data_IF_535980431949
#
_entry.id   IF_535980431949
#
_cell.length_a   1.000
_cell.length_b   1.000
_cell.length_c   1.000
_cell.angle_alpha   90.00
_cell.angle_beta   90.00
_cell.angle_gamma   90.00
#
_symmetry.space_group_name_H-M   'P 1'
#
loop_
_entity.id
_entity.type
_entity.pdbx_description
1 polymer ?
#
# COMPACT_ATOMS: atom_id res chain seq x y z
N UNK A 1 16.19 -24.86 -77.92
CA UNK A 1 16.21 -23.60 -77.04
C UNK A 1 15.38 -23.73 -76.17
N UNK A 2 16.36 -24.13 -75.00
CA UNK A 2 15.56 -25.13 -73.82
C UNK A 2 15.52 -23.93 -72.85
N UNK A 3 14.56 -23.38 -72.44
CA UNK A 3 14.03 -22.27 -71.39
C UNK A 3 14.04 -22.91 -70.25
N UNK A 4 15.20 -22.50 -69.04
CA UNK A 4 15.36 -23.13 -67.90
C UNK A 4 14.14 -22.19 -67.22
N UNK A 5 13.60 -22.50 -66.07
CA UNK A 5 12.37 -22.06 -65.64
C UNK A 5 12.96 -22.09 -64.21
N UNK A 6 13.18 -21.63 -63.68
CA UNK A 6 13.86 -20.97 -61.85
C UNK A 6 12.84 -21.28 -61.14
N UNK A 7 13.04 -22.16 -60.13
CA UNK A 7 12.28 -22.61 -59.36
C UNK A 7 11.61 -21.61 -58.35
N UNK A 8 10.17 -21.37 -58.15
CA UNK A 8 10.06 -20.29 -56.85
C UNK A 8 9.79 -20.85 -55.55
N UNK A 9 10.84 -20.08 -54.72
CA UNK A 9 11.25 -20.02 -53.35
C UNK A 9 9.53 -19.93 -52.42
N UNK A 10 8.82 -20.71 -52.03
CA UNK A 10 8.02 -20.19 -51.39
C UNK A 10 8.17 -20.10 -49.23
N UNK A 11 8.60 -18.65 -49.39
CA UNK A 11 8.72 -18.63 -47.85
C UNK A 11 7.79 -19.37 -47.22
N UNK A 12 7.88 -20.41 -46.19
CA UNK A 12 7.09 -21.02 -45.56
C UNK A 12 6.94 -20.03 -43.86
N UNK A 13 5.79 -19.16 -44.23
CA UNK A 13 5.46 -18.15 -42.92
C UNK A 13 4.88 -19.56 -41.87
N UNK A 14 6.01 -19.87 -40.89
CA UNK A 14 5.36 -20.35 -39.42
C UNK A 14 4.42 -19.37 -38.60
N UNK A 15 3.49 -19.47 -38.59
CA UNK A 15 3.01 -18.36 -37.58
C UNK A 15 2.91 -19.18 -36.05
N UNK A 16 3.75 -18.56 -35.11
CA UNK A 16 4.21 -19.11 -33.39
C UNK A 16 3.02 -18.34 -32.67
N UNK A 17 2.08 -19.33 -32.53
CA UNK A 17 1.28 -18.84 -31.74
C UNK A 17 1.63 -19.55 -30.56
N UNK A 18 1.79 -18.69 -29.80
CA UNK A 18 2.29 -19.17 -28.42
C UNK A 18 1.10 -18.52 -27.29
N UNK A 19 0.59 -20.15 -25.90
CA UNK A 19 0.00 -19.74 -25.28
C UNK A 19 0.41 -19.09 -24.12
N UNK A 20 0.27 -17.81 -24.13
CA UNK A 20 0.43 -16.71 -22.90
C UNK A 20 -0.54 -16.93 -22.02
N UNK A 21 -0.39 -17.22 -20.76
CA UNK A 21 -0.88 -17.35 -19.28
C UNK A 21 -1.40 -16.42 -19.08
N UNK A 22 -2.56 -15.47 -19.39
CA UNK A 22 -2.85 -14.41 -18.30
C UNK A 22 -3.40 -14.41 -16.97
N UNK A 23 -2.39 -14.58 -16.31
CA UNK A 23 -3.08 -14.56 -14.86
C UNK A 23 -3.86 -13.32 -13.99
N UNK A 24 -5.14 -13.34 -14.18
CA UNK A 24 -6.39 -12.77 -13.78
C UNK A 24 -5.84 -12.59 -12.48
N UNK A 25 -6.05 -11.27 -12.14
CA UNK A 25 -5.24 -11.57 -10.41
C UNK A 25 -5.82 -9.86 -10.08
N UNK A 26 -5.74 -9.50 -8.74
CA UNK A 26 -6.28 -8.10 -8.11
C UNK A 26 -5.13 -7.79 -7.33
N UNK A 27 -4.74 -6.40 -7.50
CA UNK A 27 -4.18 -5.83 -6.11
C UNK A 27 -5.05 -4.47 -5.39
N UNK A 28 -4.35 -4.85 -4.29
CA UNK A 28 -5.24 -3.84 -3.43
C UNK A 28 -3.88 -3.75 -1.89
N UNK A 29 -4.26 -2.88 -1.68
CA UNK A 29 -3.73 -2.46 0.00
C UNK A 29 -4.83 -1.73 0.63
N UNK A 30 -4.93 -2.57 1.61
CA UNK A 30 -5.95 -1.63 2.74
C UNK A 30 -5.40 -1.31 3.95
N UNK A 31 -5.91 -0.36 4.78
CA UNK A 31 -5.72 0.00 5.74
C UNK A 31 -6.81 -0.67 6.92
N UNK A 32 -6.15 -0.92 8.12
CA UNK A 32 -6.69 -1.65 9.06
C UNK A 32 -6.46 -1.89 10.20
N UNK A 33 -7.59 -1.99 11.34
CA UNK A 33 -7.35 -2.31 12.65
C UNK A 33 -6.53 -3.72 12.80
N UNK A 34 -5.25 -4.11 13.59
CA UNK A 34 -4.05 -5.70 13.46
C UNK A 34 -5.19 -6.50 13.30
N UNK A 35 -6.37 -6.87 13.57
CA UNK A 35 -7.00 -8.12 13.75
C UNK A 35 -8.59 -7.69 12.94
N UNK A 36 -8.62 -6.75 12.11
CA UNK A 36 -10.03 -6.38 11.48
C UNK A 36 -10.12 -7.46 10.05
N UNK A 37 -11.41 -7.47 9.58
CA UNK A 37 -11.44 -8.09 8.48
C UNK A 37 -11.34 -6.71 7.43
N UNK A 38 -10.69 -6.96 6.48
CA UNK A 38 -10.38 -6.46 5.23
C UNK A 38 -12.20 -5.38 5.00
N UNK A 39 -12.01 -4.42 4.64
CA UNK A 39 -13.10 -3.90 4.11
C UNK A 39 -12.48 -2.36 3.01
N UNK A 40 -13.70 -2.39 1.79
CA UNK A 40 -13.08 -1.48 0.73
C UNK A 40 -13.82 0.13 0.79
N UNK A 41 -13.27 0.19 2.19
CA UNK A 41 -13.88 1.85 2.64
C UNK A 41 -12.40 2.21 3.45
N UNK A 42 -12.27 3.69 3.36
CA UNK A 42 -11.01 4.57 4.07
C UNK A 42 -11.05 4.20 5.77
N UNK A 43 -9.48 3.96 5.76
CA UNK A 43 -9.50 3.47 7.04
C UNK A 43 -9.78 4.86 8.04
N UNK A 44 -10.68 5.01 9.16
CA UNK A 44 -10.28 5.77 10.04
C UNK A 44 -9.64 5.67 11.46
N UNK A 45 -9.14 6.66 11.76
CA UNK A 45 -8.02 6.51 12.75
C UNK A 45 -8.75 6.40 14.46
N UNK A 46 -8.75 5.48 14.69
CA UNK A 46 -9.57 5.84 16.60
C UNK A 46 -8.39 5.60 17.11
N UNK A 47 -8.22 7.06 18.02
CA UNK A 47 -7.19 7.35 19.14
C UNK A 47 -7.27 6.86 20.15
N UNK A 48 -5.99 6.40 20.84
CA UNK A 48 -6.14 5.67 22.28
C UNK A 48 -5.01 7.14 22.97
N UNK A 49 -5.58 7.44 24.18
CA UNK A 49 -4.84 8.56 24.78
C UNK A 49 -4.66 8.21 25.91
N UNK A 50 -2.69 8.37 25.93
CA UNK A 50 -1.75 7.97 26.79
C UNK A 50 -0.96 9.23 27.67
N UNK A 51 -0.63 9.31 28.64
CA UNK A 51 -0.07 10.53 29.23
C UNK A 51 0.01 11.57 28.57
N UNK A 52 -0.92 12.22 27.65
CA UNK A 52 -0.90 13.19 26.77
C UNK A 52 -0.63 13.01 25.44
N UNK A 53 -0.37 11.87 25.10
CA UNK A 53 0.03 11.66 23.52
C UNK A 53 -1.41 10.45 22.87
N UNK A 54 -1.97 11.17 22.11
CA UNK A 54 -2.58 10.06 21.26
C UNK A 54 -1.91 9.07 20.39
N UNK A 55 -2.26 7.87 20.58
CA UNK A 55 -1.87 6.59 19.57
C UNK A 55 -2.87 6.27 19.03
N UNK A 56 -2.74 5.30 17.66
CA UNK A 56 -3.30 4.75 16.93
C UNK A 56 -2.18 3.55 16.85
N UNK A 57 -2.71 2.83 16.39
CA UNK A 57 -1.65 0.79 15.94
C UNK A 57 -2.87 0.62 14.86
N UNK A 58 -2.28 0.15 13.61
CA UNK A 58 -2.79 0.00 12.61
C UNK A 58 -1.95 -1.01 11.78
N UNK A 59 -2.29 -1.28 10.67
CA UNK A 59 -1.75 -1.96 9.58
C UNK A 59 -1.95 -1.78 8.08
N UNK A 60 -1.13 -1.76 7.05
CA UNK A 60 -1.79 -1.93 6.04
C UNK A 60 -1.31 -3.05 4.98
N UNK A 61 -2.30 -4.33 5.15
CA UNK A 61 -2.47 -5.69 4.88
C UNK A 61 -2.46 -5.46 2.94
N UNK A 62 -1.68 -6.25 2.39
CA UNK A 62 -2.15 -6.92 1.10
C UNK A 62 -3.32 -7.50 0.86
N UNK A 63 -4.78 -7.07 0.07
CA UNK A 63 -5.40 -7.72 -0.06
C UNK A 63 -5.82 -8.44 -1.33
N UNK A 64 -4.69 -8.06 -2.24
CA UNK A 64 -4.87 -8.48 -3.51
C UNK A 64 -3.99 -10.12 -3.53
N UNK A 65 -4.28 -10.46 -5.07
CA UNK A 65 -3.76 -11.38 -5.30
C UNK A 65 -2.26 -11.30 -5.40
N UNK A 66 -1.51 -9.92 -5.87
CA UNK A 66 -0.35 -9.92 -6.72
C UNK A 66 0.39 -8.95 -5.54
N UNK A 67 1.87 -9.48 -5.42
CA UNK A 67 2.97 -8.98 -4.40
C UNK A 67 2.64 -7.39 -4.48
N UNK A 68 2.48 -6.37 -4.01
CA UNK A 68 2.83 -4.55 -3.96
C UNK A 68 4.19 -4.17 -3.88
N UNK A 69 5.03 -3.35 -4.62
CA UNK A 69 6.35 -3.06 -4.62
C UNK A 69 6.00 -1.79 -3.77
N UNK A 70 5.08 -1.18 -3.81
CA UNK A 70 4.94 0.16 -3.41
C UNK A 70 3.12 0.85 -3.37
N UNK A 71 2.48 1.79 -2.66
CA UNK A 71 1.61 2.11 -2.65
C UNK A 71 1.36 3.73 -2.16
N UNK A 72 0.06 4.17 -2.04
CA UNK A 72 0.53 5.47 -1.61
C UNK A 72 -0.84 5.39 -0.48
N UNK A 73 -0.45 6.78 0.49
CA UNK A 73 -1.99 6.89 1.20
C UNK A 73 -1.87 8.22 1.41
N UNK A 74 -3.20 8.31 1.11
CA UNK A 74 -3.55 9.90 1.50
C UNK A 74 -4.35 9.74 3.01
N UNK A 75 -3.60 10.78 3.86
CA UNK A 75 -4.09 11.03 5.26
C UNK A 75 -4.72 12.64 4.84
N UNK A 76 -6.59 12.50 5.70
CA UNK A 76 -6.91 13.77 5.23
C UNK A 76 -7.36 13.56 6.85
N UNK A 77 -7.06 14.78 7.63
CA UNK A 77 -7.92 15.32 8.67
C UNK A 77 -9.14 16.41 8.46
N UNK A 78 -10.65 15.59 8.87
CA UNK A 78 -11.29 16.51 8.91
C UNK A 78 -11.77 16.93 10.14
N UNK A 79 -12.14 18.14 10.40
CA UNK A 79 -12.96 18.51 11.60
C UNK A 79 -14.12 18.12 11.69
N UNK A 80 -14.07 18.06 13.23
CA UNK A 80 -15.47 17.33 13.92
C UNK A 80 -16.08 18.44 14.65
N UNK A 81 -15.21 19.66 15.57
CA UNK A 81 -15.51 19.71 16.35
C UNK A 81 -14.41 21.56 16.65
N UNK A 82 -15.73 22.02 17.53
CA UNK A 82 -15.06 23.94 17.58
C UNK A 82 -14.31 24.38 16.57
N UNK A 83 -13.37 25.29 16.75
CA UNK A 83 -12.48 25.63 15.67
C UNK A 83 -11.28 25.65 15.88
N UNK A 84 -10.42 25.16 14.98
CA UNK A 84 -8.89 25.61 15.25
C UNK A 84 -8.22 24.74 13.62
N UNK A 85 -6.46 24.59 14.09
CA UNK A 85 -5.93 23.76 13.50
C UNK A 85 -5.89 22.69 13.60
N UNK A 86 -6.02 21.64 12.31
CA UNK A 86 -5.44 20.40 12.57
C UNK A 86 -3.79 20.23 13.45
N UNK A 87 -4.14 18.86 14.62
CA UNK A 87 -2.96 19.14 15.09
C UNK A 87 -1.88 18.20 13.79
N UNK A 88 -0.49 18.51 14.18
CA UNK A 88 0.35 17.20 13.44
C UNK A 88 -0.15 15.98 13.71
N UNK A 89 0.14 14.97 13.09
CA UNK A 89 0.30 13.25 13.30
C UNK A 89 1.50 12.94 12.54
N UNK A 90 2.21 12.54 13.21
CA UNK A 90 3.39 11.53 12.92
C UNK A 90 3.57 10.05 12.95
N UNK A 91 3.44 9.71 11.73
CA UNK A 91 3.47 7.97 11.54
C UNK A 91 4.64 7.26 11.52
N UNK A 92 4.66 6.43 11.99
CA UNK A 92 6.16 5.20 12.01
C UNK A 92 5.44 3.95 11.91
N UNK A 93 6.40 3.53 11.11
CA UNK A 93 6.71 1.92 10.42
C UNK A 93 7.38 1.42 11.60
N UNK A 94 7.09 0.29 11.76
CA UNK A 94 7.60 -0.98 12.81
C UNK A 94 8.56 -1.72 11.50
N UNK A 95 9.62 -1.03 10.67
CA UNK A 95 10.44 -2.07 9.84
C UNK A 95 10.81 -3.52 10.71
N UNK A 96 10.59 -4.24 9.42
CA UNK A 96 11.07 -5.90 10.09
C UNK A 96 10.83 -6.38 11.50
N UNK A 97 9.14 -5.81 11.68
CA UNK A 97 8.67 -5.99 13.00
C UNK A 97 7.29 -5.33 13.03
N UNK A 98 6.79 -5.74 14.81
CA UNK A 98 5.58 -5.48 14.93
C UNK A 98 5.21 -4.63 16.01
N UNK A 99 4.01 -3.57 16.15
CA UNK A 99 4.08 -2.89 17.07
C UNK A 99 3.32 -3.72 17.87
N UNK A 100 3.92 -3.40 19.00
CA UNK A 100 3.06 -3.93 20.57
C UNK A 100 2.19 -2.37 21.06
N UNK A 101 0.94 -2.83 21.04
CA UNK A 101 0.64 -1.80 21.51
C UNK A 101 0.11 -1.24 22.89
N UNK A 102 -0.08 -1.89 23.43
CA UNK A 102 0.44 -2.42 25.06
C UNK A 102 1.17 -1.60 26.19
N UNK A 103 2.56 -1.67 24.99
CA UNK A 103 3.89 -1.24 25.72
C UNK A 103 4.53 -0.31 24.46
N UNK A 104 3.64 0.33 23.33
CA UNK A 104 3.81 1.16 22.42
C UNK A 104 5.63 1.21 22.04
N UNK A 105 5.93 -0.52 22.08
CA UNK A 105 7.00 -0.60 21.63
C UNK A 105 6.78 -1.23 20.12
N UNK A 106 8.32 -1.23 19.44
CA UNK A 106 8.33 -1.40 18.17
C UNK A 106 9.44 -2.67 18.04
N UNK A 107 9.02 -4.35 17.79
CA UNK A 107 10.15 -5.27 17.71
C UNK A 107 11.61 -4.96 16.99
N UNK A 108 10.97 -4.04 15.45
CA UNK A 108 12.25 -3.73 15.06
C UNK A 108 13.01 -2.46 15.28
N UNK A 109 12.83 -2.04 13.71
CA UNK A 109 13.27 -0.35 13.26
C UNK A 109 12.32 0.23 13.26
N UNK A 110 11.86 1.51 13.76
CA UNK A 110 11.05 2.49 13.87
C UNK A 110 11.39 3.11 12.55
N UNK A 111 10.69 3.68 11.92
CA UNK A 111 11.14 4.33 10.80
C UNK A 111 9.68 5.30 10.52
N UNK A 112 10.19 6.70 10.81
CA UNK A 112 9.21 7.77 10.27
C UNK A 112 8.50 7.95 9.08
N UNK A 113 7.60 7.96 8.47
CA UNK A 113 7.37 7.78 7.09
C UNK A 113 7.04 9.32 6.60
N UNK A 114 6.41 9.90 7.42
CA UNK A 114 5.89 11.63 7.90
C UNK A 114 5.38 12.27 9.18
N UNK A 115 5.24 13.15 8.94
CA UNK A 115 4.69 14.15 10.01
C UNK A 115 3.63 15.19 9.17
N UNK A 116 2.37 15.47 9.41
CA UNK A 116 1.67 16.47 8.95
C UNK A 116 0.38 16.24 9.28
N UNK A 117 -0.35 17.51 9.35
CA UNK A 117 -1.90 17.27 9.36
C UNK A 117 -2.55 16.88 8.20
N UNK A 118 -2.33 16.84 6.99
CA UNK A 118 -2.61 16.60 6.02
C UNK A 118 -1.13 15.87 5.43
N UNK A 119 -1.42 14.78 4.98
CA UNK A 119 -0.43 13.84 3.83
C UNK A 119 -0.73 13.14 2.55
N UNK A 120 0.38 13.01 1.60
CA UNK A 120 0.63 11.77 1.17
C UNK A 120 1.73 11.19 1.69
N UNK A 121 1.41 10.05 2.20
CA UNK A 121 2.94 9.02 2.16
C UNK A 121 2.48 7.98 0.75
N UNK A 122 4.46 7.95 0.56
CA UNK A 122 4.85 7.29 -0.43
C UNK A 122 5.45 6.06 0.04
N UNK A 123 4.83 5.05 -0.26
CA UNK A 123 5.81 3.61 -0.32
C UNK A 123 6.17 3.05 -0.76
N UNK A 124 7.76 2.77 -1.12
CA UNK A 124 8.47 2.58 -2.55
C UNK A 124 9.50 1.38 -1.78
N UNK A 125 9.87 0.36 -3.16
CA UNK A 125 10.86 -0.61 -2.60
C UNK A 125 10.65 -1.57 -1.62
N UNK A 126 8.99 -1.63 -1.44
CA UNK A 126 8.60 -3.00 -0.39
C UNK A 126 8.51 -4.31 -1.41
N UNK A 127 8.49 -5.18 -0.78
CA UNK A 127 7.88 -6.57 -0.68
C UNK A 127 6.97 -6.89 -0.46
N UNK A 128 5.50 -6.65 -0.78
CA UNK A 128 4.58 -6.80 0.34
C UNK A 128 3.67 -7.56 -0.14
N UNK A 129 3.81 -9.33 0.26
CA UNK A 129 3.53 -10.53 -0.94
C UNK A 129 1.72 -10.47 -0.13
N UNK A 130 0.74 -11.28 -0.59
CA UNK A 130 -0.65 -11.55 -0.46
C UNK A 130 -0.65 -11.78 0.68
N UNK A 131 -1.54 -11.30 1.44
CA UNK A 131 -1.67 -11.84 3.24
C UNK A 131 -0.72 -11.03 3.88
N UNK A 132 0.40 -10.56 3.58
CA UNK A 132 1.24 -9.86 4.40
C UNK A 132 1.21 -8.06 5.07
N UNK A 133 1.50 -8.11 5.85
CA UNK A 133 1.27 -6.52 6.44
C UNK A 133 2.47 -5.60 7.04
N UNK A 134 2.23 -4.37 6.95
CA UNK A 134 3.47 -3.49 7.12
C UNK A 134 2.27 -2.77 8.48
N UNK A 135 2.90 -3.36 9.90
CA UNK A 135 3.07 -2.12 11.26
C UNK A 135 3.18 -1.28 10.94
N UNK A 136 1.84 0.11 11.46
CA UNK A 136 2.08 1.17 11.59
C UNK A 136 1.43 1.78 12.38
N UNK A 137 2.53 2.80 13.43
CA UNK A 137 1.84 3.73 14.11
C UNK A 137 1.72 4.93 14.18
N UNK A 138 0.19 5.78 14.30
CA UNK A 138 0.52 6.83 14.11
C UNK A 138 0.49 7.79 15.24
N UNK A 139 0.73 8.59 15.71
CA UNK A 139 0.78 9.55 17.08
C UNK A 139 0.67 11.04 16.60
N UNK A 140 -0.26 11.38 17.43
CA UNK A 140 -0.40 13.30 17.82
C UNK A 140 -0.56 13.78 19.34
N UNK A 141 -0.62 15.12 19.39
CA UNK A 141 -1.38 15.82 20.23
C UNK A 141 -2.60 16.00 20.51
N UNK A 142 -3.21 15.23 21.19
CA UNK A 142 -4.62 15.20 22.04
C UNK A 142 -4.99 16.42 21.88
N UNK A 143 -5.83 16.95 21.42
CA UNK A 143 -6.91 18.59 21.34
C UNK A 143 -8.03 18.51 22.20
N UNK A 144 -7.78 19.20 23.24
CA UNK A 144 -9.35 19.45 24.55
C UNK A 144 -10.50 20.16 23.57
N UNK A 145 -10.32 21.54 22.57
CA UNK A 145 -10.92 22.67 22.20
C UNK A 145 -11.47 22.14 20.85
N UNK A 146 -10.90 21.31 20.00
CA UNK A 146 -11.25 21.05 18.74
C UNK A 146 -11.12 19.71 18.46
N UNK A 147 -11.80 19.09 17.66
CA UNK A 147 -11.53 17.44 17.18
C UNK A 147 -12.07 17.32 15.97
N UNK A 148 -10.87 16.13 15.25
CA UNK A 148 -10.84 16.18 14.52
C UNK A 148 -10.95 14.91 13.91
N UNK A 149 -11.30 13.73 12.90
CA UNK A 149 -11.58 12.52 12.61
C UNK A 149 -10.14 12.91 11.44
N UNK A 150 -9.38 11.67 11.63
CA UNK A 150 -8.63 11.29 10.33
C UNK A 150 -8.45 10.08 9.63
N UNK A 151 -8.24 10.28 8.04
CA UNK A 151 -8.93 9.35 7.25
C UNK A 151 -7.59 8.84 6.60
N UNK A 152 -7.56 7.35 6.58
CA UNK A 152 -6.67 7.13 5.43
C UNK A 152 -6.99 6.42 4.16
N UNK A 153 -7.23 7.12 3.14
CA UNK A 153 -7.09 6.35 1.57
C UNK A 153 -6.29 5.78 1.32
N UNK A 154 -6.12 4.26 0.83
CA UNK A 154 -5.01 3.96 0.10
C UNK A 154 -5.54 3.82 -1.31
N UNK A 155 -4.05 3.72 -2.53
CA UNK A 155 -3.94 3.81 -3.34
C UNK A 155 -3.04 2.55 -4.37
N UNK A 156 -3.43 1.75 -4.90
CA UNK A 156 -2.38 1.28 -5.22
C UNK A 156 -2.23 0.98 -6.96
N UNK A 157 -1.48 2.19 -7.33
CA UNK A 157 -1.30 1.47 -8.97
C UNK A 157 -0.80 0.77 -9.62
N UNK A 158 -1.08 0.33 -11.21
CA UNK A 158 -0.54 -0.56 -11.21
C UNK A 158 0.75 -0.71 -11.88
N UNK A 159 1.40 0.52 -12.07
CA UNK A 159 2.81 0.41 -12.26
C UNK A 159 3.51 -0.37 -10.66
N UNK A 160 2.85 -0.12 -9.35
CA UNK A 160 3.65 -0.51 -8.44
C UNK A 160 3.59 -2.21 -7.69
N UNK A 161 2.48 -2.94 -9.43
CA UNK A 161 2.81 -4.36 -8.99
C UNK A 161 4.43 -4.79 -9.43
N UNK A 162 4.80 -5.74 -9.31
CA UNK A 162 5.93 -5.92 -9.56
C UNK A 162 6.14 -6.07 -11.51
N UNK A 163 7.35 -5.68 -11.79
CA UNK A 163 7.97 -6.50 -13.35
C UNK A 163 7.15 -7.56 -13.70
N UNK A 164 6.61 -7.17 -14.80
CA UNK A 164 5.56 -8.46 -15.31
C UNK A 164 7.03 -9.27 -16.29
N UNK A 165 7.16 -10.81 -15.16
CA UNK A 165 8.78 -11.48 -15.67
C UNK A 165 7.40 -12.24 -16.85
N UNK A 166 8.02 -11.33 -18.09
CA UNK A 166 7.60 -12.66 -19.21
C UNK A 166 8.95 -13.34 -19.43
N UNK A 167 8.47 -14.93 -18.99
CA UNK A 167 9.49 -16.09 -18.81
C UNK A 167 9.07 -16.41 -20.56
N UNK A 168 9.98 -15.61 -21.38
CA UNK A 168 9.87 -16.55 -22.75
C UNK A 168 10.45 -18.11 -22.91
N UNK A 169 9.66 -18.81 -23.33
CA UNK A 169 10.13 -20.13 -22.99
C UNK A 169 10.73 -20.61 -24.52
#
# INVERSE_FOLDING_TARGET
MILSATPAIAEVRTNRTSNMSVTSGSWAVQALAANQTPTNSPYTITWAVNRGTAYSFFVFRNTGTFTVNGFEVSVTQAQTGGSGRPPDTTFGLCSNGTWNATTNTCSGTVVTVGTSANLVLNFTGLNLANGSELSMRATTKPNLQYTFTTTLSVSVGRAKLRNSVLVNS
#
